data_IF_119380045479
#
_entry.id   IF_119380045479
#
_cell.length_a   1.000
_cell.length_b   1.000
_cell.length_c   1.000
_cell.angle_alpha   90.00
_cell.angle_beta   90.00
_cell.angle_gamma   90.00
#
_symmetry.space_group_name_H-M   'P 1'
#
loop_
_entity.id
_entity.type
_entity.pdbx_description
1 polymer ?
#
# COMPACT_ATOMS: atom_id res chain seq x y z
N UNK A 1 -7.22 -5.22 -16.00
CA UNK A 1 -6.42 -5.85 -14.69
C UNK A 1 -5.22 -5.21 -14.41
N UNK A 2 -4.96 -4.00 -13.66
CA UNK A 2 -3.97 -3.54 -13.12
C UNK A 2 -2.91 -4.02 -12.20
N UNK A 3 -2.04 -5.10 -12.57
CA UNK A 3 -1.48 -5.47 -11.38
C UNK A 3 -0.39 -4.87 -10.18
N UNK A 4 -0.43 -4.76 -9.48
CA UNK A 4 0.57 -4.07 -8.62
C UNK A 4 1.85 -4.08 -9.22
N UNK A 5 2.24 -2.60 -9.39
CA UNK A 5 3.31 -2.28 -10.37
C UNK A 5 4.42 -2.74 -9.27
N UNK A 6 5.63 -4.13 -10.35
CA UNK A 6 6.73 -4.11 -9.37
C UNK A 6 7.95 -3.03 -9.79
N UNK A 7 8.07 -2.17 -8.01
CA UNK A 7 9.29 -1.28 -8.65
C UNK A 7 10.16 -1.86 -9.36
N UNK A 8 10.44 -0.85 -10.70
CA UNK A 8 11.18 -1.44 -11.62
C UNK A 8 13.02 -1.60 -11.40
N UNK A 9 13.18 -2.84 -11.45
CA UNK A 9 14.53 -3.24 -11.88
C UNK A 9 14.97 -2.92 -13.19
N UNK A 10 15.84 -1.66 -13.04
CA UNK A 10 16.97 -1.38 -14.14
C UNK A 10 17.60 -1.98 -14.76
N UNK A 11 17.97 -2.25 -16.11
CA UNK A 11 18.58 -3.43 -16.85
C UNK A 11 20.08 -3.05 -16.05
N UNK A 12 20.81 -4.76 -16.34
CA UNK A 12 22.14 -4.89 -15.49
C UNK A 12 23.19 -4.49 -17.04
N UNK A 13 24.18 -4.12 -16.72
CA UNK A 13 25.35 -4.01 -17.93
C UNK A 13 26.39 -4.84 -17.14
N UNK A 14 26.78 -6.17 -17.87
CA UNK A 14 27.55 -7.38 -17.32
C UNK A 14 29.36 -6.64 -17.93
N UNK A 15 30.35 -6.90 -17.50
CA UNK A 15 31.55 -6.70 -18.26
C UNK A 15 32.46 -5.76 -17.35
N UNK A 16 33.51 -6.99 -16.77
CA UNK A 16 34.95 -7.33 -17.35
C UNK A 16 35.77 -6.09 -16.51
N UNK A 17 36.80 -6.89 -15.37
CA UNK A 17 38.22 -7.04 -15.48
C UNK A 17 39.00 -5.99 -15.29
N UNK A 18 39.92 -5.18 -14.02
CA UNK A 18 41.09 -5.32 -13.60
C UNK A 18 41.78 -4.44 -14.10
N UNK A 19 42.79 -4.02 -12.44
CA UNK A 19 43.80 -3.52 -13.20
C UNK A 19 44.40 -2.94 -11.62
N UNK A 20 45.39 -2.89 -10.99
CA UNK A 20 46.71 -2.83 -9.61
C UNK A 20 46.84 -1.33 -10.19
N UNK A 21 47.35 -0.53 -8.89
CA UNK A 21 48.42 -0.35 -8.47
C UNK A 21 48.76 1.12 -8.43
N UNK A 22 49.18 1.54 -7.21
CA UNK A 22 49.98 2.71 -7.27
C UNK A 22 49.60 4.47 -7.61
N UNK A 23 49.64 5.47 -6.89
CA UNK A 23 50.96 5.51 -5.60
C UNK A 23 50.80 6.94 -5.17
N UNK A 24 51.29 7.79 -4.03
CA UNK A 24 50.93 8.79 -3.45
C UNK A 24 51.35 9.70 -3.83
N UNK A 25 50.40 11.17 -3.71
CA UNK A 25 51.26 12.84 -3.63
C UNK A 25 50.49 13.56 -3.15
N UNK A 26 50.86 14.08 -1.97
CA UNK A 26 50.14 15.43 -1.25
C UNK A 26 49.87 16.75 -2.18
N UNK A 27 49.07 17.52 -1.77
CA UNK A 27 49.31 19.04 -1.39
C UNK A 27 47.82 19.76 -1.21
N UNK A 28 48.33 20.58 0.15
CA UNK A 28 47.59 21.44 0.39
C UNK A 28 46.99 23.37 -0.36
N UNK A 29 45.95 23.73 0.15
CA UNK A 29 45.49 24.60 -0.17
C UNK A 29 44.26 25.57 0.31
N UNK A 30 44.44 26.32 1.11
CA UNK A 30 43.23 27.68 1.58
C UNK A 30 42.15 27.94 0.96
N UNK A 31 41.30 28.60 1.36
CA UNK A 31 40.14 29.76 0.95
C UNK A 31 40.61 30.72 -0.12
N UNK A 32 39.49 31.73 -0.27
CA UNK A 32 38.62 31.94 0.80
C UNK A 32 37.22 32.27 0.06
N UNK A 33 35.98 33.31 0.96
CA UNK A 33 35.24 34.03 0.61
C UNK A 33 34.68 34.60 -0.23
N UNK A 34 33.20 34.96 -1.02
CA UNK A 34 32.74 35.99 -1.30
C UNK A 34 31.36 35.61 -1.30
N UNK A 35 30.61 36.68 -0.27
CA UNK A 35 29.54 36.80 -0.75
C UNK A 35 29.05 38.51 -2.09
N UNK A 36 28.23 38.10 -2.65
CA UNK A 36 27.61 39.26 -3.68
C UNK A 36 26.14 38.98 -3.87
N UNK A 37 25.87 39.96 -3.53
CA UNK A 37 24.16 40.85 -3.40
C UNK A 37 23.92 40.79 -5.01
N UNK A 38 23.03 40.48 -5.46
CA UNK A 38 22.34 41.21 -6.69
C UNK A 38 21.17 41.60 -6.68
N UNK A 39 20.78 42.81 -6.76
CA UNK A 39 19.32 43.22 -6.90
C UNK A 39 18.78 43.39 -8.43
N UNK A 40 17.77 43.24 -8.55
CA UNK A 40 16.57 43.97 -9.57
C UNK A 40 15.50 43.19 -10.00
N UNK A 41 14.46 43.57 -9.62
CA UNK A 41 13.64 45.21 -10.21
C UNK A 41 12.44 44.04 -11.34
N UNK A 42 11.45 43.95 -10.90
CA UNK A 42 9.86 45.06 -11.23
C UNK A 42 9.37 44.09 -12.64
N UNK A 43 7.70 43.56 -11.92
CA UNK A 43 6.85 43.63 -13.19
C UNK A 43 5.89 42.88 -12.34
N UNK A 44 5.07 43.60 -11.33
CA UNK A 44 4.03 44.67 -11.81
C UNK A 44 2.52 43.55 -12.48
N UNK A 45 1.19 43.92 -12.13
CA UNK A 45 0.07 43.51 -12.44
C UNK A 45 -0.40 42.09 -11.86
N UNK A 46 -1.89 42.37 -10.88
CA UNK A 46 -2.77 43.42 -10.15
C UNK A 46 -3.93 43.55 -11.14
N UNK A 47 -4.58 42.50 -10.55
CA UNK A 47 -6.32 42.07 -10.93
C UNK A 47 -7.22 41.88 -9.30
N UNK A 48 -7.81 43.08 -9.50
CA UNK A 48 -9.25 42.88 -9.13
C UNK A 48 -9.68 44.58 -9.71
N UNK A 49 -10.83 44.77 -9.72
CA UNK A 49 -12.15 44.65 -9.27
C UNK A 49 -13.76 44.65 -10.13
N UNK A 50 -15.08 43.74 -9.16
CA UNK A 50 -16.10 44.20 -9.08
C UNK A 50 -16.67 43.44 -10.35
N UNK A 51 -17.82 42.63 -9.06
CA UNK A 51 -19.33 42.76 -9.01
C UNK A 51 -19.95 43.04 -10.30
N UNK A 52 -21.12 42.16 -10.58
CA UNK A 52 -22.14 42.44 -11.79
C UNK A 52 -23.37 41.91 -11.42
N UNK A 53 -24.56 41.64 -10.65
CA UNK A 53 -25.27 41.33 -10.39
C UNK A 53 -26.50 40.97 -11.73
N UNK A 54 -27.44 39.90 -12.32
CA UNK A 54 -28.28 39.99 -13.12
C UNK A 54 -29.05 38.62 -13.06
N UNK A 55 -30.32 38.62 -12.64
CA UNK A 55 -31.08 37.55 -12.96
C UNK A 55 -31.91 37.82 -13.75
N UNK A 56 -32.75 37.17 -14.84
CA UNK A 56 -33.70 36.62 -15.17
C UNK A 56 -34.14 35.02 -15.94
N UNK A 57 -34.62 34.72 -16.04
CA UNK A 57 -35.96 33.54 -16.09
C UNK A 57 -35.95 32.70 -17.22
N UNK A 58 -36.00 31.26 -17.10
CA UNK A 58 -36.31 30.58 -18.01
C UNK A 58 -36.64 29.03 -17.73
N UNK A 59 -38.29 28.87 -17.92
CA UNK A 59 -37.98 27.83 -17.34
C UNK A 59 -38.78 27.39 -18.82
N UNK A 60 -38.35 25.48 -18.97
CA UNK A 60 -38.50 24.93 -19.83
C UNK A 60 -38.25 23.27 -20.11
N UNK A 61 -39.77 22.79 -19.43
CA UNK A 61 -40.14 21.25 -19.57
C UNK A 61 -39.67 20.36 -20.84
N UNK A 62 -38.61 19.53 -20.60
CA UNK A 62 -38.59 18.61 -21.72
C UNK A 62 -39.28 16.96 -21.01
N UNK A 63 -39.80 16.34 -20.78
CA UNK A 63 -40.10 14.55 -21.16
C UNK A 63 -39.68 14.38 -21.98
N UNK A 64 -38.35 13.55 -21.49
CA UNK A 64 -37.80 12.79 -22.63
C UNK A 64 -37.21 11.23 -22.13
N UNK A 65 -38.78 10.53 -22.53
CA UNK A 65 -38.57 8.76 -22.00
C UNK A 65 -37.93 8.08 -22.59
N UNK A 66 -36.92 7.06 -22.37
CA UNK A 66 -36.24 6.52 -23.87
C UNK A 66 -34.75 5.96 -23.42
N UNK A 67 -34.52 4.00 -22.81
CA UNK A 67 -33.36 3.51 -23.15
C UNK A 67 -32.68 2.88 -21.93
N UNK A 68 -33.09 1.69 -21.76
CA UNK A 68 -32.91 1.13 -20.92
C UNK A 68 -31.33 0.57 -21.22
N UNK A 69 -30.72 0.11 -19.87
CA UNK A 69 -29.02 -0.49 -19.64
C UNK A 69 -29.15 -1.27 -18.11
N UNK A 70 -29.25 -2.13 -18.02
CA UNK A 70 -29.16 -3.29 -17.28
C UNK A 70 -28.24 -2.26 -15.49
N UNK A 71 -29.59 -2.38 -14.96
CA UNK A 71 -28.88 -2.39 -13.41
C UNK A 71 -28.18 -4.14 -13.33
N UNK A 72 -26.50 -3.93 -13.43
CA UNK A 72 -26.11 -5.49 -13.00
C UNK A 72 -26.18 -5.74 -11.34
N UNK A 73 -27.04 -6.04 -10.91
CA UNK A 73 -27.81 -6.58 -9.74
C UNK A 73 -26.77 -7.04 -8.53
N UNK A 74 -26.59 -6.42 -7.34
CA UNK A 74 -26.01 -6.97 -6.40
C UNK A 74 -26.88 -8.77 -5.77
N UNK A 75 -26.07 -9.16 -6.09
CA UNK A 75 -25.93 -10.92 -5.38
C UNK A 75 -24.98 -11.88 -4.87
N UNK A 76 -24.18 -11.69 -4.16
CA UNK A 76 -23.63 -12.62 -3.68
C UNK A 76 -24.09 -12.64 -1.77
N UNK A 77 -25.15 -13.53 -2.18
CA UNK A 77 -26.09 -14.05 -0.88
C UNK A 77 -25.58 -14.53 0.35
N UNK A 78 -25.52 -13.93 1.46
CA UNK A 78 -25.65 -15.00 3.02
C UNK A 78 -24.74 -14.09 3.76
N UNK A 79 -24.82 -12.84 4.06
CA UNK A 79 -24.51 -12.17 5.45
C UNK A 79 -24.97 -10.88 5.92
N UNK A 80 -25.98 -11.53 7.05
CA UNK A 80 -26.68 -10.12 7.80
C UNK A 80 -25.86 -9.31 7.87
N UNK A 81 -26.80 -7.58 8.04
CA UNK A 81 -25.98 -6.80 8.05
C UNK A 81 -24.88 -6.28 9.35
N UNK A 82 -23.96 -6.16 8.72
CA UNK A 82 -22.47 -5.95 8.74
C UNK A 82 -22.62 -4.36 7.81
N UNK A 83 -21.87 -3.35 9.00
CA UNK A 83 -21.56 -2.47 8.46
C UNK A 83 -20.82 -2.22 7.04
N UNK A 84 -20.78 -2.03 6.31
CA UNK A 84 -19.70 -2.37 5.19
C UNK A 84 -18.43 -1.62 5.56
N UNK A 85 -17.36 -2.54 5.51
CA UNK A 85 -16.09 -1.79 6.70
C UNK A 85 -15.42 -0.83 5.47
N UNK A 86 -16.02 -0.59 4.34
CA UNK A 86 -15.40 0.44 3.75
C UNK A 86 -15.95 1.71 3.40
N UNK A 87 -16.89 1.85 4.13
CA UNK A 87 -17.98 2.79 4.41
C UNK A 87 -17.40 3.73 5.50
N UNK A 88 -16.58 3.56 6.14
CA UNK A 88 -16.44 4.62 7.41
C UNK A 88 -15.11 5.13 6.90
N UNK A 89 -15.36 6.68 7.12
CA UNK A 89 -13.96 7.23 6.93
C UNK A 89 -12.81 7.24 7.36
N UNK A 90 -11.21 7.32 7.50
CA UNK A 90 -10.16 6.61 7.67
C UNK A 90 -10.85 6.92 9.41
N UNK A 91 -9.89 6.28 10.23
CA UNK A 91 -9.99 5.48 11.70
C UNK A 91 -9.24 4.30 12.27
N UNK A 92 -8.78 4.59 13.33
CA UNK A 92 -8.27 3.76 13.87
C UNK A 92 -9.07 2.84 14.93
N UNK A 93 -9.42 1.86 14.33
CA UNK A 93 -10.45 1.59 15.49
C UNK A 93 -10.41 0.73 16.36
N UNK A 94 -8.77 0.37 16.95
CA UNK A 94 -8.11 -0.20 17.38
C UNK A 94 -8.07 0.66 18.81
N UNK A 95 -8.17 1.87 18.58
CA UNK A 95 -7.46 3.24 19.37
C UNK A 95 -6.41 2.78 19.86
N UNK A 96 -5.40 1.69 19.39
CA UNK A 96 -3.85 1.62 20.01
C UNK A 96 -2.62 1.60 18.84
N UNK A 97 -1.94 2.33 18.43
CA UNK A 97 -1.21 2.54 17.48
C UNK A 97 0.36 2.00 18.23
N UNK A 98 0.84 1.54 17.25
CA UNK A 98 2.36 1.09 17.62
C UNK A 98 3.03 2.18 17.92
N UNK A 99 4.21 1.30 19.19
CA UNK A 99 4.58 2.15 20.09
C UNK A 99 6.28 1.61 20.47
N UNK A 100 6.69 0.72 19.38
CA UNK A 100 7.80 -0.50 20.07
C UNK A 100 8.79 0.03 18.86
N UNK A 101 8.93 1.41 18.05
CA UNK A 101 9.41 2.01 17.27
C UNK A 101 9.84 1.34 16.07
N UNK A 102 11.05 1.18 15.39
CA UNK A 102 11.87 1.03 14.24
C UNK A 102 13.32 -0.62 14.87
N UNK A 103 12.49 -0.65 15.68
CA UNK A 103 13.44 -1.99 15.72
C UNK A 103 12.35 -3.67 15.58
N UNK A 104 13.49 -3.99 15.36
CA UNK A 104 13.42 -5.29 14.33
C UNK A 104 12.09 -6.19 15.43
N UNK A 105 11.19 -6.87 15.29
CA UNK A 105 10.10 -7.54 15.85
C UNK A 105 9.49 -8.44 14.85
N UNK A 106 8.94 -9.55 15.45
CA UNK A 106 7.78 -10.32 14.49
C UNK A 106 6.52 -9.49 13.86
N UNK A 107 6.33 -8.56 15.33
CA UNK A 107 5.19 -7.75 15.04
C UNK A 107 4.71 -6.44 14.26
N UNK A 108 6.43 -6.29 13.73
CA UNK A 108 6.39 -5.29 12.50
C UNK A 108 5.31 -3.82 12.27
N UNK A 109 5.54 -2.68 11.76
CA UNK A 109 4.77 -1.53 11.62
C UNK A 109 3.46 -2.04 10.93
N UNK A 110 2.57 -1.79 10.84
CA UNK A 110 1.14 -2.14 10.85
C UNK A 110 0.86 -0.93 9.76
N UNK A 111 0.08 -1.81 8.81
CA UNK A 111 -0.18 -0.71 7.55
C UNK A 111 0.68 -0.29 6.31
N UNK A 112 2.20 -0.12 7.13
CA UNK A 112 3.02 0.17 6.44
C UNK A 112 4.03 -0.67 5.26
N UNK A 113 4.43 0.02 3.95
CA UNK A 113 4.74 -0.99 3.00
C UNK A 113 6.12 -1.38 3.39
N UNK A 114 5.77 -3.27 4.19
CA UNK A 114 6.94 -3.65 5.24
C UNK A 114 8.63 -3.75 3.56
N UNK A 115 8.63 -3.92 2.14
CA UNK A 115 9.26 -4.04 1.52
C UNK A 115 10.39 -2.73 1.39
N UNK A 116 9.43 -1.88 1.49
CA UNK A 116 9.96 -0.44 1.39
C UNK A 116 10.93 -0.17 2.51
N UNK A 117 10.36 -0.39 3.54
CA UNK A 117 11.26 -0.26 4.31
C UNK A 117 12.44 -1.10 4.57
N UNK A 118 12.24 -2.67 4.60
CA UNK A 118 13.66 -3.31 4.76
C UNK A 118 14.55 -3.56 3.39
N UNK A 119 13.73 -2.89 2.14
CA UNK A 119 15.11 -2.79 1.03
C UNK A 119 15.62 -1.47 1.34
N UNK A 120 15.52 -0.77 2.07
CA UNK A 120 16.11 0.57 2.79
C UNK A 120 16.88 0.61 3.74
N UNK A 121 16.71 -0.34 4.66
CA UNK A 121 17.61 -0.67 6.24
C UNK A 121 18.00 -1.57 6.50
N UNK A 122 17.73 -2.76 5.11
CA UNK A 122 18.06 -4.29 5.61
C UNK A 122 18.05 -5.06 4.34
N UNK A 123 18.36 -4.79 3.01
CA UNK A 123 18.30 -5.03 1.96
C UNK A 123 18.12 -6.61 1.65
N UNK A 124 19.00 -7.36 2.50
CA UNK A 124 18.87 -9.01 2.45
C UNK A 124 17.76 -9.63 2.96
N UNK A 125 16.87 -9.01 3.95
CA UNK A 125 15.65 -9.15 4.62
C UNK A 125 14.42 -8.67 3.29
N UNK A 126 14.43 -7.75 2.25
CA UNK A 126 13.42 -7.41 1.17
C UNK A 126 13.20 -8.54 0.42
N UNK A 127 14.31 -9.19 0.14
CA UNK A 127 13.91 -10.82 -0.70
C UNK A 127 13.86 -11.59 -0.22
N UNK A 128 13.51 -11.82 1.02
CA UNK A 128 13.49 -13.10 1.89
C UNK A 128 11.86 -12.78 2.85
N UNK A 129 10.74 -12.10 2.62
CA UNK A 129 9.58 -12.06 2.50
C UNK A 129 8.97 -11.67 1.79
N UNK A 130 8.66 -12.36 0.51
CA UNK A 130 8.04 -12.25 -0.39
C UNK A 130 6.54 -11.55 -0.44
N UNK A 131 5.40 -12.56 0.85
CA UNK A 131 4.18 -11.57 1.26
C UNK A 131 4.41 -11.53 2.58
N UNK A 132 3.76 -10.30 2.75
CA UNK A 132 3.62 -9.71 3.81
C UNK A 132 2.79 -8.30 3.61
N UNK A 133 1.17 -8.02 4.90
CA UNK A 133 0.67 -7.11 4.86
C UNK A 133 -0.28 -7.22 6.25
N UNK A 134 -0.74 -6.57 6.59
CA UNK A 134 -1.42 -6.31 7.97
C UNK A 134 -3.35 -6.43 7.42
N UNK A 135 -3.58 -7.16 8.19
CA UNK A 135 -5.22 -7.32 8.60
C UNK A 135 -6.41 -6.36 9.45
N UNK A 136 -7.19 -5.48 9.70
CA UNK A 136 -7.51 -4.34 9.94
C UNK A 136 -9.29 -5.14 10.09
N UNK A 137 -9.47 -4.41 11.15
CA UNK A 137 -11.17 -4.61 11.54
C UNK A 137 -12.23 -3.61 10.50
N UNK A 138 -11.19 -2.51 9.96
CA UNK A 138 -12.02 -1.82 9.10
C UNK A 138 -11.06 -1.34 7.95
N UNK A 139 -11.50 -0.63 6.88
CA UNK A 139 -10.80 -0.59 5.31
C UNK A 139 -10.16 0.61 4.98
N UNK A 140 -10.49 1.65 5.98
CA UNK A 140 -9.25 2.98 6.36
C UNK A 140 -8.74 2.88 7.19
N UNK A 141 -8.15 2.18 7.97
CA UNK A 141 -7.35 2.39 9.33
C UNK A 141 -6.08 2.87 8.53
N UNK A 142 -5.78 4.20 9.39
CA UNK A 142 -3.98 4.84 9.19
C UNK A 142 -3.06 4.13 9.41
N UNK A 143 -1.56 3.91 8.54
CA UNK A 143 -0.64 3.46 9.19
C UNK A 143 0.06 3.30 10.83
N UNK A 144 0.28 2.37 11.38
CA UNK A 144 0.49 2.33 12.46
C UNK A 144 -0.35 2.00 13.62
N UNK A 145 -1.79 2.24 13.26
CA UNK A 145 -3.15 1.57 13.73
C UNK A 145 -2.68 0.36 14.23
N UNK A 146 -2.94 -0.55 15.26
CA UNK A 146 -3.11 -1.69 15.20
C UNK A 146 -4.04 -2.83 14.52
N UNK A 147 -3.79 -3.47 13.86
CA UNK A 147 -5.03 -4.40 13.04
C UNK A 147 -5.31 -5.42 14.12
N UNK A 148 -5.97 -6.58 13.65
CA UNK A 148 -6.50 -7.47 14.10
C UNK A 148 -5.66 -8.00 15.19
N UNK A 149 -5.87 -8.21 16.13
CA UNK A 149 -5.31 -9.60 17.17
C UNK A 149 -5.41 -10.67 16.46
N UNK A 150 -5.02 -11.38 15.39
CA UNK A 150 -5.10 -12.43 14.98
C UNK A 150 -4.92 -13.37 15.78
N UNK A 151 -3.85 -13.69 16.95
CA UNK A 151 -3.81 -14.79 18.10
C UNK A 151 -5.10 -15.08 18.76
N UNK A 152 -5.47 -14.37 19.38
CA UNK A 152 -7.05 -13.93 19.85
C UNK A 152 -8.15 -14.23 19.15
N UNK A 153 -8.24 -14.03 17.97
CA UNK A 153 -9.49 -14.24 17.09
C UNK A 153 -9.16 -15.18 16.18
N UNK A 154 -7.86 -16.26 15.99
CA UNK A 154 -7.57 -17.24 14.97
C UNK A 154 -7.91 -16.74 13.43
N UNK A 155 -7.27 -15.75 13.48
CA UNK A 155 -7.36 -15.06 11.75
C UNK A 155 -6.50 -15.35 11.24
N UNK A 156 -6.61 -16.15 10.17
CA UNK A 156 -5.24 -17.08 8.88
C UNK A 156 -5.49 -15.97 7.82
N UNK A 157 -4.68 -15.61 6.90
CA UNK A 157 -4.69 -15.12 5.60
C UNK A 157 -4.34 -16.75 4.95
N UNK A 158 -4.67 -16.86 4.04
CA UNK A 158 -4.79 -18.17 3.05
C UNK A 158 -4.11 -17.23 2.11
N UNK A 159 -2.95 -17.73 1.43
CA UNK A 159 -2.32 -17.41 -0.18
C UNK A 159 -2.37 -18.54 -0.82
N UNK A 160 -2.88 -18.50 -2.07
CA UNK A 160 -2.89 -19.49 -3.19
C UNK A 160 -2.14 -19.24 -4.18
N UNK A 161 -0.66 -19.56 -4.52
CA UNK A 161 0.35 -19.67 -5.21
C UNK A 161 -0.25 -19.97 -6.88
N UNK A 162 0.18 -19.64 -8.01
CA UNK A 162 -0.30 -20.45 -9.03
C UNK A 162 0.17 -21.56 -9.58
N UNK A 163 1.31 -22.24 -8.76
CA UNK A 163 1.44 -23.71 -8.74
C UNK A 163 0.13 -24.29 -7.86
N UNK A 164 -0.79 -23.38 -7.26
CA UNK A 164 -1.84 -24.10 -6.54
C UNK A 164 -1.59 -24.67 -5.49
N UNK A 165 -0.66 -23.94 -4.73
CA UNK A 165 -0.38 -24.01 -3.07
C UNK A 165 -1.00 -23.27 -2.65
N UNK A 166 -1.74 -23.96 -1.70
CA UNK A 166 -2.17 -22.59 -0.28
C UNK A 166 -1.49 -22.93 1.00
N UNK A 167 -0.79 -21.38 1.27
CA UNK A 167 0.04 -21.55 2.19
C UNK A 167 -0.60 -20.76 3.30
N UNK A 168 -0.98 -20.94 4.84
CA UNK A 168 -1.87 -20.33 5.49
C UNK A 168 -0.43 -19.56 6.46
N UNK A 169 -0.93 -18.20 6.57
CA UNK A 169 -0.28 -17.41 7.24
C UNK A 169 -0.97 -16.94 8.55
N UNK A 170 -0.54 -17.24 9.39
CA UNK A 170 -1.18 -16.98 10.90
C UNK A 170 -0.60 -15.63 11.26
N UNK A 171 -2.11 -14.42 11.40
CA UNK A 171 -2.13 -13.03 11.57
C UNK A 171 -1.16 -12.57 13.15
N UNK A 172 -0.68 -12.13 13.38
CA UNK A 172 -0.01 -11.83 14.91
C UNK A 172 -0.61 -11.14 15.65
N UNK A 173 -0.53 -10.56 16.75
CA UNK A 173 -0.92 -9.95 18.16
C UNK A 173 -1.63 -8.46 17.26
N UNK A 174 -0.21 -7.77 16.57
CA UNK A 174 -0.32 -6.74 15.65
C UNK A 174 -1.30 -6.45 14.45
N UNK A 175 -1.73 -7.66 14.00
CA UNK A 175 -2.62 -7.75 12.49
C UNK A 175 -1.86 -8.17 11.76
N UNK A 176 -0.47 -8.33 11.36
CA UNK A 176 0.63 -8.68 10.55
C UNK A 176 0.36 -9.77 9.85
N UNK A 177 1.00 -10.08 9.11
CA UNK A 177 1.23 -11.69 8.54
C UNK A 177 2.13 -11.83 7.38
N UNK A 178 3.08 -12.61 7.59
CA UNK A 178 4.81 -12.92 6.79
C UNK A 178 5.02 -13.91 6.42
N UNK A 179 4.96 -14.71 4.91
CA UNK A 179 5.73 -15.64 4.53
C UNK A 179 7.39 -15.17 4.32
N UNK A 180 8.25 -15.89 4.99
CA UNK A 180 9.80 -16.01 4.94
C UNK A 180 10.08 -17.24 4.34
N UNK A 181 10.80 -16.82 3.02
CA UNK A 181 11.31 -17.94 1.95
C UNK A 181 12.42 -19.07 3.04
N UNK A 182 13.14 -17.94 4.05
CA UNK A 182 14.19 -18.81 4.79
C UNK A 182 13.53 -20.03 5.86
N UNK A 183 13.01 -19.28 6.60
CA UNK A 183 12.41 -20.04 7.50
C UNK A 183 11.17 -21.23 6.56
N UNK A 184 10.48 -21.02 5.85
CA UNK A 184 9.52 -21.53 4.76
C UNK A 184 10.21 -22.48 4.14
N UNK A 185 11.43 -22.39 3.43
CA UNK A 185 12.43 -23.18 2.98
C UNK A 185 12.07 -23.54 1.32
N UNK A 186 10.91 -22.66 0.57
CA UNK A 186 10.07 -22.67 -0.77
C UNK A 186 9.79 -21.32 -1.24
N UNK A 187 10.26 -21.33 -2.27
CA UNK A 187 9.77 -19.89 -3.34
C UNK A 187 8.39 -19.44 -3.29
N UNK A 188 7.99 -18.53 -3.50
CA UNK A 188 6.43 -18.16 -4.18
C UNK A 188 6.46 -17.94 -5.53
N UNK A 189 5.48 -19.16 -6.45
CA UNK A 189 5.00 -18.81 -7.76
C UNK A 189 3.73 -17.62 -7.58
N UNK A 190 4.78 -16.67 -8.21
CA UNK A 190 3.40 -16.03 -8.95
C UNK A 190 2.56 -15.86 -9.88
N UNK A 191 1.33 -15.53 -10.61
CA UNK A 191 0.42 -14.63 -9.56
C UNK A 191 0.03 -15.63 -8.56
N UNK A 192 -0.53 -14.89 -7.33
CA UNK A 192 -0.92 -15.43 -6.19
C UNK A 192 -2.19 -14.24 -6.04
N UNK A 193 -3.04 -15.10 -5.48
CA UNK A 193 -4.83 -14.91 -4.62
C UNK A 193 -4.42 -14.97 -3.25
N UNK A 194 -5.21 -14.26 -2.65
CA UNK A 194 -5.36 -14.13 -0.84
C UNK A 194 -6.68 -14.15 -0.69
N UNK A 195 -6.98 -14.83 0.52
CA UNK A 195 -8.11 -14.92 1.42
C UNK A 195 -7.88 -14.49 3.13
N UNK A 196 -8.40 -13.80 3.72
CA UNK A 196 -8.90 -13.83 4.80
C UNK A 196 -9.83 -14.63 5.82
N UNK A 197 -9.77 -15.45 6.52
CA UNK A 197 -10.71 -16.40 7.06
C UNK A 197 -10.46 -16.19 8.53
N UNK A 198 -11.96 -16.50 8.65
CA UNK A 198 -12.14 -15.97 10.40
C UNK A 198 -13.13 -16.96 11.08
N UNK A 199 -13.26 -17.46 11.71
CA UNK A 199 -14.56 -18.81 12.14
C UNK A 199 -15.41 -19.16 11.15
N UNK A 200 -14.58 -19.56 10.38
CA UNK A 200 -15.36 -20.31 9.24
C UNK A 200 -16.22 -18.82 8.19
N UNK A 201 -15.65 -17.97 8.00
CA UNK A 201 -16.07 -16.75 7.12
C UNK A 201 -15.31 -16.26 6.06
N UNK A 202 -14.87 -15.95 5.20
CA UNK A 202 -14.07 -15.34 4.30
C UNK A 202 -14.21 -14.28 3.55
N UNK A 203 -12.69 -13.28 3.52
CA UNK A 203 -13.23 -12.25 2.47
C UNK A 203 -11.79 -12.39 1.18
N UNK A 204 -12.34 -12.64 0.27
CA UNK A 204 -11.32 -12.97 -1.21
C UNK A 204 -10.93 -11.68 -1.65
N UNK A 205 -9.79 -11.84 -2.30
CA UNK A 205 -9.11 -11.33 -3.34
C UNK A 205 -10.03 -11.05 -4.77
N UNK A 206 -10.26 -10.69 -5.29
CA UNK A 206 -10.60 -10.40 -6.24
C UNK A 206 -9.81 -10.82 -8.26
N UNK A 207 -8.51 -10.04 -7.65
CA UNK A 207 -8.05 -10.41 -9.01
C UNK A 207 -6.42 -11.01 -8.42
N UNK A 208 -6.14 -11.85 -9.15
CA UNK A 208 -4.33 -12.32 -8.93
C UNK A 208 -3.45 -11.14 -9.39
N UNK A 209 -2.44 -10.94 -8.25
CA UNK A 209 -1.58 -10.05 -8.07
C UNK A 209 0.18 -10.62 -8.40
N UNK A 210 0.82 -10.21 -8.79
CA UNK A 210 2.27 -10.37 -9.22
C UNK A 210 2.81 -9.63 -8.06
N UNK A 211 2.36 -9.12 -6.90
CA UNK A 211 3.51 -8.36 -5.50
C UNK A 211 2.85 -9.17 -4.62
N UNK A 212 3.99 -9.07 -3.68
CA UNK A 212 3.14 -10.02 -2.25
C UNK A 212 3.76 -8.61 -1.30
N UNK A 213 3.66 -7.89 -1.47
CA UNK A 213 3.66 -6.49 -0.76
C UNK A 213 2.32 -5.93 -0.63
N UNK A 214 1.48 -6.42 0.17
CA UNK A 214 0.32 -6.37 0.23
C UNK A 214 -0.27 -5.44 -0.08
N UNK A 215 0.41 -4.07 1.20
CA UNK A 215 0.19 -3.04 1.56
C UNK A 215 0.12 -2.36 0.66
N UNK A 216 1.37 -2.29 -0.27
CA UNK A 216 1.28 -1.54 -1.56
C UNK A 216 -0.25 -0.90 -2.46
N UNK A 217 -0.98 -2.04 -2.77
CA UNK A 217 -2.48 -1.44 -2.60
C UNK A 217 -3.50 -1.92 -1.91
N UNK A 218 -3.39 -2.17 -0.52
CA UNK A 218 -3.92 -2.22 0.22
C UNK A 218 -3.46 -1.12 1.58
N UNK A 219 -3.54 0.12 0.64
CA UNK A 219 -3.62 1.35 1.31
C UNK A 219 -4.06 1.69 2.22
N UNK A 220 -4.23 2.77 3.43
CA UNK A 220 -5.53 3.37 3.91
C UNK A 220 -6.57 3.60 2.78
N UNK A 221 -6.37 4.20 1.77
CA UNK A 221 -7.52 4.56 1.12
C UNK A 221 -7.74 3.63 -0.56
N UNK A 222 -6.71 2.55 -0.40
CA UNK A 222 -6.92 1.50 -1.65
C UNK A 222 -5.97 1.99 -2.59
N UNK A 223 -5.19 2.03 -3.08
CA UNK A 223 -4.47 1.34 -4.84
C UNK A 223 -5.04 0.89 -6.18
N UNK A 224 -4.35 1.00 -6.96
CA UNK A 224 -4.98 0.00 -7.90
C UNK A 224 -6.01 -1.01 -7.89
N UNK A 225 -7.37 -0.21 -7.62
CA UNK A 225 -8.19 -0.70 -7.66
C UNK A 225 -8.90 -1.22 -6.33
N UNK A 226 -8.08 -1.60 -5.52
CA UNK A 226 -8.33 -1.82 -3.90
C UNK A 226 -8.76 -1.22 -3.71
N UNK A 227 -9.85 -1.16 -2.32
CA UNK A 227 -11.00 0.21 -1.99
C UNK A 227 -10.22 0.58 -0.82
N UNK A 228 -9.41 -0.44 0.16
CA UNK A 228 -8.33 0.22 1.03
C UNK A 228 -7.50 -0.99 1.56
N UNK A 229 -7.89 -0.91 2.98
CA UNK A 229 -6.87 -2.14 3.86
C UNK A 229 -7.75 -3.23 3.39
N UNK A 230 -6.58 -4.26 3.74
CA UNK A 230 -6.89 -5.77 3.97
C UNK A 230 -8.40 -5.99 5.25
N UNK A 231 -9.13 -6.47 5.66
CA UNK A 231 -10.10 -6.79 6.26
C UNK A 231 -10.33 -7.98 6.69
N UNK A 232 -10.72 -8.11 8.45
CA UNK A 232 -11.08 -9.50 8.66
C UNK A 232 -12.70 -9.22 8.26
N UNK A 233 -13.39 -10.54 7.62
CA UNK A 233 -14.48 -11.23 7.81
C UNK A 233 -15.63 -10.84 8.29
#
# INVERSE_FOLDING_TARGET
MVACGDAGEGPGAEGGTGSAGGDETSSSGEGPTTSATTTNTTGTGGEDPTSGTGSTGGSGDATGSGGAGGSGDASGSGGTGGDDPFAHAPVCSSDEHWTMGDHESPLMHPGMACRTCHSMKEPRVATRLPIVGTVYPTGHEPDDCLGVDGEAEAVVVEITTADARVIQLPVNASGNFLFDTVRDRTPITFPITARVVKGGKERKMLTAQMSGDCNSCHSQNGAEGAPGRIVAP
#
